data_IF_718824497260
#
_entry.id   IF_718824497260
#
_cell.length_a   1.000
_cell.length_b   1.000
_cell.length_c   1.000
_cell.angle_alpha   90.00
_cell.angle_beta   90.00
_cell.angle_gamma   90.00
#
_symmetry.space_group_name_H-M   'P 1'
#
loop_
_entity.id
_entity.type
_entity.pdbx_description
1 polymer ?
#
# COMPACT_ATOMS: atom_id res chain seq x y z
N UNK A 1 16.53 -17.26 -23.39
CA UNK A 1 16.66 -16.14 -23.88
C UNK A 1 15.09 -15.88 -24.00
N UNK A 2 14.19 -15.01 -23.20
CA UNK A 2 12.93 -14.83 -23.27
C UNK A 2 13.13 -13.49 -24.36
N UNK A 3 12.54 -13.71 -25.87
CA UNK A 3 11.89 -12.74 -26.42
C UNK A 3 10.89 -12.05 -25.91
N UNK A 4 11.21 -10.93 -26.62
CA UNK A 4 10.06 -9.64 -26.00
C UNK A 4 8.73 -10.09 -26.38
N UNK A 5 8.56 -10.66 -28.05
CA UNK A 5 7.06 -11.17 -28.48
C UNK A 5 7.00 -12.27 -27.89
N UNK A 6 7.34 -12.84 -26.83
CA UNK A 6 6.31 -14.07 -26.35
C UNK A 6 5.99 -13.72 -24.69
N UNK A 7 6.11 -12.58 -24.12
CA UNK A 7 5.65 -12.07 -22.89
C UNK A 7 3.82 -11.41 -22.67
N UNK A 8 3.80 -12.38 -22.39
CA UNK A 8 2.19 -12.79 -22.17
C UNK A 8 1.60 -11.07 -21.35
N UNK A 9 0.67 -10.54 -22.39
CA UNK A 9 -0.01 -9.47 -22.14
C UNK A 9 -0.11 -8.75 -20.79
N UNK A 10 -0.89 -9.89 -20.00
CA UNK A 10 -0.87 -9.71 -18.51
C UNK A 10 0.11 -9.36 -17.89
N UNK A 11 1.42 -10.12 -17.64
CA UNK A 11 2.86 -10.02 -17.59
C UNK A 11 3.67 -8.51 -17.45
N UNK A 12 3.43 -8.01 -18.73
CA UNK A 12 3.82 -6.96 -19.70
C UNK A 12 3.30 -5.22 -18.30
N UNK A 13 1.79 -6.02 -18.50
CA UNK A 13 1.01 -4.52 -17.41
C UNK A 13 1.06 -4.95 -16.33
N UNK A 14 1.74 -6.05 -15.68
CA UNK A 14 1.67 -6.13 -13.85
C UNK A 14 3.57 -5.39 -14.51
N UNK A 15 4.85 -5.44 -15.09
CA UNK A 15 5.67 -4.92 -15.19
C UNK A 15 5.43 -2.94 -15.31
N UNK A 16 4.59 -2.65 -15.94
CA UNK A 16 4.19 -1.46 -16.34
C UNK A 16 3.32 -0.71 -15.23
N UNK A 17 2.85 -1.67 -14.38
CA UNK A 17 2.27 -1.02 -13.41
C UNK A 17 3.36 -1.26 -11.94
N UNK A 18 4.34 -1.82 -11.70
CA UNK A 18 5.10 -1.94 -11.01
C UNK A 18 6.45 -0.68 -10.87
N UNK A 19 6.27 -0.15 -12.50
CA UNK A 19 7.62 0.74 -12.88
C UNK A 19 6.72 1.94 -12.32
N UNK A 20 5.07 2.46 -13.12
CA UNK A 20 4.52 3.31 -12.87
C UNK A 20 4.44 3.76 -11.39
N UNK A 21 3.79 2.53 -10.43
CA UNK A 21 4.26 3.01 -9.13
C UNK A 21 5.45 3.44 -8.32
N UNK A 22 6.11 2.52 -8.32
CA UNK A 22 7.70 3.17 -7.88
C UNK A 22 8.30 4.59 -8.85
N UNK A 23 7.75 5.08 -9.63
CA UNK A 23 7.73 7.07 -10.21
C UNK A 23 7.22 7.42 -9.37
N UNK A 24 5.95 6.37 -9.72
CA UNK A 24 5.13 8.29 -8.75
C UNK A 24 4.53 8.15 -7.20
N UNK A 25 4.88 7.14 -6.51
CA UNK A 25 4.82 6.76 -4.87
C UNK A 25 6.49 6.65 -4.18
N UNK A 26 7.54 7.33 -4.56
CA UNK A 26 8.32 7.29 -4.34
C UNK A 26 8.47 7.56 -2.06
N UNK A 27 7.63 8.15 -2.33
CA UNK A 27 7.39 7.80 -0.44
C UNK A 27 6.90 6.70 0.37
N UNK A 28 6.05 6.11 -0.43
CA UNK A 28 5.96 4.43 0.03
C UNK A 28 6.75 3.59 -0.14
N UNK A 29 8.26 3.80 -0.46
CA UNK A 29 9.41 3.22 -0.55
C UNK A 29 10.29 3.21 0.25
N UNK A 30 10.27 2.00 0.83
CA UNK A 30 12.03 2.09 2.03
C UNK A 30 12.68 1.43 1.46
N UNK A 31 13.69 0.92 1.93
CA UNK A 31 14.79 0.77 1.70
C UNK A 31 15.63 0.04 2.74
N UNK A 32 15.61 -1.40 2.65
CA UNK A 32 16.45 -1.66 3.89
C UNK A 32 17.38 -3.11 3.18
N UNK A 33 17.86 -3.70 3.87
CA UNK A 33 18.32 -5.08 4.20
C UNK A 33 17.37 -6.03 3.67
N UNK A 34 17.56 -6.89 2.97
CA UNK A 34 16.94 -8.47 3.07
C UNK A 34 16.77 -8.56 5.02
N UNK A 35 16.13 -9.59 5.41
CA UNK A 35 15.95 -9.87 6.19
C UNK A 35 17.05 -11.03 6.90
N UNK A 36 17.30 -11.87 6.02
CA UNK A 36 18.68 -12.37 6.17
C UNK A 36 20.21 -11.70 6.05
N UNK A 37 20.38 -10.87 6.32
CA UNK A 37 21.46 -9.92 6.25
C UNK A 37 21.89 -9.84 7.77
N UNK A 38 23.43 -9.96 8.37
CA UNK A 38 23.82 -9.79 9.67
C UNK A 38 23.47 -8.88 10.68
N UNK A 39 22.81 -8.77 11.12
CA UNK A 39 22.06 -7.83 11.96
C UNK A 39 22.87 -6.75 13.00
N UNK A 40 23.90 -7.56 13.11
CA UNK A 40 25.13 -6.42 13.75
C UNK A 40 25.36 -5.74 12.41
N UNK A 41 25.58 -5.75 11.30
CA UNK A 41 26.18 -5.20 10.69
C UNK A 41 25.31 -3.87 9.86
N UNK A 42 24.32 -4.29 10.04
CA UNK A 42 22.82 -3.97 9.28
C UNK A 42 22.47 -2.42 10.18
N UNK A 43 22.69 -3.00 11.52
CA UNK A 43 22.38 -2.12 12.35
C UNK A 43 23.32 -1.01 12.80
N UNK A 44 24.88 -1.20 12.01
CA UNK A 44 25.81 -0.12 12.06
C UNK A 44 25.61 0.71 11.03
N UNK A 45 24.80 0.54 10.06
CA UNK A 45 24.72 1.09 8.76
C UNK A 45 23.86 2.26 9.08
N UNK A 46 22.48 2.18 10.26
CA UNK A 46 21.64 2.84 10.60
C UNK A 46 22.08 4.37 11.05
N UNK A 47 23.81 4.47 11.34
CA UNK A 47 24.42 5.09 12.31
C UNK A 47 25.00 6.50 10.94
N UNK A 48 25.21 7.45 10.87
CA UNK A 48 25.99 8.31 10.14
C UNK A 48 27.77 8.67 10.40
N UNK A 49 27.95 7.29 10.47
CA UNK A 49 29.85 7.31 11.44
C UNK A 49 30.67 6.17 10.10
N UNK A 50 32.17 6.67 10.11
CA UNK A 50 32.63 5.68 9.70
C UNK A 50 32.67 4.70 9.54
N UNK A 51 32.00 3.78 10.68
CA UNK A 51 31.83 2.33 11.36
C UNK A 51 31.03 2.24 10.06
N UNK A 52 29.51 3.11 9.99
CA UNK A 52 28.51 2.69 9.13
C UNK A 52 28.82 2.22 7.53
N UNK A 53 30.35 3.25 6.90
CA UNK A 53 30.35 3.00 5.95
C UNK A 53 30.96 1.47 5.67
N UNK A 54 31.81 1.53 7.10
CA UNK A 54 32.54 -0.06 6.60
C UNK A 54 31.60 -1.02 6.95
N UNK A 55 30.81 -0.84 7.86
CA UNK A 55 29.58 -1.89 7.76
C UNK A 55 29.05 -1.97 6.37
N UNK A 56 28.65 -0.91 5.87
CA UNK A 56 28.09 -0.94 4.28
C UNK A 56 28.81 -1.73 3.67
N UNK A 57 30.15 -1.58 3.11
CA UNK A 57 31.35 -2.31 2.39
C UNK A 57 31.03 -3.71 2.79
N UNK A 58 31.26 -3.93 3.62
CA UNK A 58 31.23 -5.57 4.49
C UNK A 58 30.13 -5.79 3.85
N UNK A 59 28.77 -5.96 4.01
CA UNK A 59 27.56 -6.28 3.33
C UNK A 59 27.45 -6.42 2.09
N UNK A 60 28.39 -5.21 1.43
CA UNK A 60 28.21 -5.34 -0.11
C UNK A 60 29.44 -6.56 -0.42
N UNK A 61 30.43 -6.50 0.39
CA UNK A 61 31.34 -7.00 0.08
C UNK A 61 30.69 -9.33 0.26
N UNK A 62 29.63 -8.93 1.40
CA UNK A 62 28.94 -10.40 1.27
C UNK A 62 27.87 -10.60 0.38
N UNK A 63 27.78 -9.90 -0.66
CA UNK A 63 26.40 -9.80 -1.20
C UNK A 63 25.34 -9.24 -0.88
N UNK A 64 25.03 -8.89 -0.19
CA UNK A 64 23.99 -7.99 0.76
C UNK A 64 23.98 -6.75 0.20
N UNK A 65 22.50 -5.79 -0.47
CA UNK A 65 22.37 -5.03 -0.74
C UNK A 65 20.91 -4.62 -0.61
N UNK A 66 20.78 -3.02 0.16
CA UNK A 66 19.63 -2.48 0.07
C UNK A 66 18.37 -3.01 -0.77
N UNK A 67 17.49 -3.08 -0.65
CA UNK A 67 16.41 -3.32 -1.43
C UNK A 67 15.30 -2.49 -1.22
N UNK A 68 14.30 -2.37 -2.47
CA UNK A 68 13.01 -1.27 -2.23
C UNK A 68 11.80 -2.54 -1.54
N UNK A 69 11.19 -2.17 -0.29
CA UNK A 69 9.85 -2.52 -0.16
C UNK A 69 9.08 -1.44 -0.09
N UNK A 70 7.94 -1.54 -0.76
CA UNK A 70 7.19 -1.42 -1.43
C UNK A 70 5.80 -1.55 -0.30
N UNK A 71 4.45 -0.45 0.19
CA UNK A 71 3.87 -1.30 0.60
C UNK A 71 3.60 -1.08 2.31
N UNK A 72 4.62 -1.13 2.69
CA UNK A 72 5.34 -1.43 3.98
C UNK A 72 4.88 -0.28 5.19
N UNK A 73 4.39 0.93 4.73
CA UNK A 73 3.96 1.66 5.92
C UNK A 73 2.43 1.14 6.40
N UNK A 74 2.75 0.72 7.21
CA UNK A 74 1.71 -0.09 7.68
C UNK A 74 0.79 0.01 7.98
N UNK A 75 -0.79 0.42 7.60
CA UNK A 75 -1.32 1.35 7.99
C UNK A 75 -1.88 0.08 9.39
N UNK A 76 -2.23 1.25 10.35
CA UNK A 76 -2.30 0.77 11.99
C UNK A 76 -3.15 -0.82 12.02
N UNK A 77 -3.69 -1.26 10.92
CA UNK A 77 -4.92 -2.12 11.46
C UNK A 77 -4.53 -3.57 11.34
N UNK A 78 -3.15 -3.82 11.24
CA UNK A 78 -3.40 -4.97 11.56
C UNK A 78 -3.56 -6.06 12.76
N UNK A 79 -4.48 -5.23 13.64
CA UNK A 79 -4.88 -6.26 14.64
C UNK A 79 -6.30 -6.97 14.23
N UNK A 80 -6.90 -6.76 13.20
CA UNK A 80 -8.22 -7.07 13.06
C UNK A 80 -8.12 -8.36 12.18
N UNK A 81 -6.96 -8.76 11.52
CA UNK A 81 -6.95 -10.27 11.10
C UNK A 81 -7.25 -11.82 11.66
N UNK A 82 -6.67 -10.93 12.74
CA UNK A 82 -6.35 -11.94 14.11
C UNK A 82 -7.48 -11.90 15.01
N UNK A 83 -8.34 -11.49 15.20
CA UNK A 83 -9.56 -11.12 15.87
C UNK A 83 -10.59 -11.92 15.32
N UNK A 84 -10.72 -13.05 15.31
CA UNK A 84 -12.61 -13.77 14.99
C UNK A 84 -13.28 -12.94 15.51
N UNK A 85 -13.83 -12.37 14.58
CA UNK A 85 -15.37 -10.81 14.70
C UNK A 85 -16.33 -12.22 15.07
N UNK A 86 -16.46 -12.17 16.38
CA UNK A 86 -17.37 -13.13 16.84
C UNK A 86 -18.76 -12.94 15.68
N UNK A 87 -19.24 -14.32 15.26
CA UNK A 87 -20.24 -14.01 14.16
C UNK A 87 -21.73 -13.85 14.98
N UNK A 88 -21.58 -13.75 16.42
CA UNK A 88 -22.78 -13.31 17.08
C UNK A 88 -22.90 -11.62 16.69
N UNK A 89 -22.35 -11.03 16.01
CA UNK A 89 -22.74 -9.56 15.59
C UNK A 89 -23.87 -9.66 14.61
N UNK A 90 -23.10 -10.59 13.29
CA UNK A 90 -24.29 -10.95 12.13
C UNK A 90 -25.65 -10.97 12.30
N UNK A 91 -26.19 -11.27 13.08
CA UNK A 91 -27.79 -11.73 13.59
C UNK A 91 -28.28 -10.58 14.16
N UNK A 92 -28.36 -9.13 13.76
CA UNK A 92 -29.62 -7.91 13.55
C UNK A 92 -30.76 -8.26 12.72
N UNK A 93 -32.14 -8.71 13.18
CA UNK A 93 -32.85 -9.30 11.74
C UNK A 93 -33.48 -7.79 11.32
N UNK A 94 -33.28 -6.78 11.43
CA UNK A 94 -34.42 -6.16 10.24
C UNK A 94 -33.75 -5.02 9.69
N UNK A 95 -32.50 -4.93 9.64
CA UNK A 95 -32.14 -3.76 8.45
C UNK A 95 -30.64 -4.40 7.66
N UNK A 96 -31.52 -4.91 6.03
CA UNK A 96 -30.70 -5.46 5.18
C UNK A 96 -29.37 -5.81 5.55
N UNK A 97 -28.84 -6.41 4.41
CA UNK A 97 -27.31 -7.25 4.37
C UNK A 97 -25.90 -6.72 5.71
N UNK A 98 -26.05 -6.86 6.51
CA UNK A 98 -24.86 -6.54 7.14
C UNK A 98 -23.76 -7.12 6.33
N UNK A 99 -22.43 -6.22 5.96
CA UNK A 99 -21.52 -7.34 5.32
C UNK A 99 -20.50 -6.98 6.38
N UNK A 100 -19.84 -7.70 7.06
CA UNK A 100 -18.31 -7.42 7.92
C UNK A 100 -17.61 -6.27 7.02
N UNK A 101 -16.66 -6.06 8.29
CA UNK A 101 -15.52 -5.00 7.66
C UNK A 101 -14.64 -6.04 7.38
N UNK A 102 -14.20 -5.28 5.53
CA UNK A 102 -13.27 -5.75 5.07
C UNK A 102 -12.28 -4.46 4.51
N UNK A 103 -11.13 -5.49 3.80
CA UNK A 103 -10.14 -4.53 3.19
C UNK A 103 -10.64 -4.45 1.82
N UNK A 104 -10.91 -3.11 1.12
CA UNK A 104 -10.69 -3.04 -0.45
C UNK A 104 -8.93 -2.48 -0.75
N UNK A 105 -8.56 -3.50 -1.53
CA UNK A 105 -7.50 -3.62 -1.76
C UNK A 105 -6.80 -2.30 -2.94
N UNK A 106 -5.33 -1.88 -2.53
CA UNK A 106 -5.19 -1.35 -3.11
C UNK A 106 -4.80 -0.94 -4.42
N UNK A 107 -5.33 -0.26 -5.91
CA UNK A 107 -4.50 -0.02 -6.86
C UNK A 107 -4.66 0.91 -7.78
N UNK A 108 -4.11 1.38 -8.75
CA UNK A 108 -4.30 2.36 -9.78
C UNK A 108 -5.18 2.17 -10.18
N UNK A 109 -5.74 3.43 -10.18
CA UNK A 109 -6.59 4.18 -11.13
C UNK A 109 -6.32 5.28 -12.04
N UNK A 110 -6.96 5.49 -13.28
CA UNK A 110 -6.96 6.06 -14.54
C UNK A 110 -7.69 7.16 -14.22
N UNK A 111 -7.66 8.85 -13.90
CA UNK A 111 -8.53 9.42 -13.28
C UNK A 111 -8.24 10.95 -14.17
N UNK A 112 -9.40 11.47 -14.56
CA UNK A 112 -9.36 12.66 -15.89
C UNK A 112 -9.25 13.90 -14.33
N UNK A 113 -8.61 15.13 -15.17
CA UNK A 113 -8.36 16.15 -14.32
C UNK A 113 -8.08 17.28 -14.90
N UNK A 114 -7.52 18.12 -14.65
CA UNK A 114 -7.84 19.81 -14.73
C UNK A 114 -9.01 20.31 -15.72
N UNK A 115 -8.59 21.32 -16.33
CA UNK A 115 -9.65 22.18 -16.91
C UNK A 115 -11.19 21.38 -17.72
N UNK A 116 -12.02 21.00 -17.87
CA UNK A 116 -12.59 20.58 -18.70
C UNK A 116 -12.41 19.09 -18.76
N UNK A 117 -11.99 18.57 -17.55
CA UNK A 117 -11.56 17.08 -16.97
C UNK A 117 -11.16 16.50 -18.68
N UNK A 118 -10.24 17.74 -19.69
CA UNK A 118 -9.73 17.04 -20.63
C UNK A 118 -8.48 16.10 -20.66
N UNK A 119 -7.41 16.04 -19.17
CA UNK A 119 -6.38 15.43 -19.49
C UNK A 119 -6.03 14.20 -18.09
N UNK A 120 -5.71 13.11 -18.40
CA UNK A 120 -5.70 12.02 -17.47
C UNK A 120 -4.20 11.74 -16.77
N UNK A 121 -4.84 11.54 -15.05
CA UNK A 121 -3.71 11.32 -14.84
C UNK A 121 -3.82 9.88 -14.05
N UNK A 122 -2.08 9.19 -13.52
CA UNK A 122 -2.75 7.91 -12.90
C UNK A 122 -2.45 8.15 -11.12
N UNK A 123 -3.15 7.49 -10.08
CA UNK A 123 -3.33 7.51 -8.62
C UNK A 123 -3.19 6.69 -8.41
N UNK A 124 -2.75 6.12 -7.36
CA UNK A 124 -2.36 5.03 -6.23
C UNK A 124 -3.78 5.31 -5.41
N UNK A 125 -4.69 4.22 -5.25
CA UNK A 125 -5.75 4.16 -4.93
C UNK A 125 -5.65 3.60 -3.88
N UNK A 126 -4.95 4.03 -2.32
CA UNK A 126 -4.12 2.96 -1.05
C UNK A 126 -5.45 2.40 -0.65
N UNK A 127 -5.11 1.06 -0.21
CA UNK A 127 -5.97 0.68 0.67
C UNK A 127 -7.18 0.99 1.99
N UNK A 128 -8.07 0.89 1.95
CA UNK A 128 -9.08 1.29 2.70
C UNK A 128 -10.10 0.10 3.52
N UNK A 129 -10.01 0.46 4.46
CA UNK A 129 -11.05 -0.70 5.66
C UNK A 129 -12.71 -0.30 5.17
N UNK A 130 -13.28 -0.86 4.52
CA UNK A 130 -14.89 -0.67 4.59
C UNK A 130 -15.56 -0.65 6.13
N UNK A 131 -16.67 -0.57 5.91
CA UNK A 131 -17.42 -0.81 7.81
C UNK A 131 -16.74 -0.46 8.76
N UNK A 132 -15.36 0.21 8.84
CA UNK A 132 -14.57 0.67 9.97
C UNK A 132 -15.76 1.45 11.17
N UNK A 133 -16.26 1.80 10.65
CA UNK A 133 -17.50 2.74 11.38
C UNK A 133 -18.18 1.71 12.05
N UNK A 134 -19.11 0.99 11.44
CA UNK A 134 -20.00 0.00 12.65
C UNK A 134 -19.45 -0.31 13.48
N UNK A 135 -18.15 -0.67 13.91
CA UNK A 135 -17.16 -0.99 15.32
C UNK A 135 -16.39 -0.23 15.93
N UNK A 136 -16.49 1.39 15.58
CA UNK A 136 -15.65 2.26 16.66
C UNK A 136 -17.07 3.17 16.62
N UNK A 137 -17.59 2.63 18.08
CA UNK A 137 -18.63 3.71 18.81
C UNK A 137 -18.20 4.86 19.08
N UNK A 138 -17.59 5.54 18.09
CA UNK A 138 -17.84 7.23 18.87
C UNK A 138 -17.29 8.05 17.60
N UNK A 139 -18.68 8.69 17.24
CA UNK A 139 -18.85 9.79 16.72
C UNK A 139 -18.45 9.81 14.99
N UNK A 140 -20.10 9.23 14.26
CA UNK A 140 -20.27 9.73 13.13
C UNK A 140 -20.02 11.21 12.91
N UNK A 141 -19.60 11.69 12.11
CA UNK A 141 -20.40 12.57 10.71
C UNK A 141 -19.12 13.00 9.18
N UNK A 142 -19.07 12.62 8.66
CA UNK A 142 -19.21 13.73 7.10
C UNK A 142 -19.72 12.71 6.32
N UNK A 143 -20.93 13.22 5.51
CA UNK A 143 -21.49 12.86 4.50
C UNK A 143 -21.10 14.02 3.74
N UNK A 144 -20.55 13.72 2.35
CA UNK A 144 -20.42 14.80 1.28
C UNK A 144 -21.40 15.73 1.06
N UNK A 145 -21.53 16.86 1.22
CA UNK A 145 -22.58 17.53 1.02
C UNK A 145 -22.63 17.84 -0.84
N UNK A 146 -23.96 16.62 -1.63
CA UNK A 146 -23.91 17.11 -3.05
C UNK A 146 -24.58 18.85 -2.65
N UNK A 147 -24.11 19.31 -3.69
CA UNK A 147 -24.54 20.75 -4.16
C UNK A 147 -25.83 20.73 -4.80
N UNK A 148 -26.59 21.09 -4.35
CA UNK A 148 -28.17 21.07 -4.91
C UNK A 148 -27.95 21.77 -6.15
N UNK A 149 -28.35 21.51 -7.36
CA UNK A 149 -28.33 22.35 -8.70
C UNK A 149 -29.81 23.16 -8.74
N UNK A 150 -29.29 24.47 -8.25
CA UNK A 150 -30.07 25.46 -8.50
C UNK A 150 -30.57 25.43 -10.23
N UNK A 151 -32.00 25.27 -10.04
CA UNK A 151 -33.42 25.40 -11.45
C UNK A 151 -33.24 26.64 -11.39
#
# INVERSE_FOLDING_TARGET
MITVDNFPLKSRNLVVNCLLYLQSYPEEIQEDYPQVAPENLVNRTKYASQSGIIAQKKLNELGYRKIKFCGRAKQPFEQFERETVDEELMLVPSVGRVVSPHKRRAHLRKQRYGKGLQQWRFMWIKETTIHRQKYQLSNCYRIYEVADRES
#
